data_IF_961476879039
#
_entry.id   IF_961476879039
#
_cell.length_a   1.000
_cell.length_b   1.000
_cell.length_c   1.000
_cell.angle_alpha   90.00
_cell.angle_beta   90.00
_cell.angle_gamma   90.00
#
_symmetry.space_group_name_H-M   'P 1'
#
loop_
_entity.id
_entity.type
_entity.pdbx_description
1 polymer ?
#
# COMPACT_ATOMS: atom_id res chain seq x y z
N UNK A 1 -35.76 2.86 23.44
CA UNK A 1 -34.99 2.39 22.87
C UNK A 1 -33.97 2.23 22.77
N UNK A 2 -32.89 2.12 22.96
CA UNK A 2 -31.39 1.69 23.03
C UNK A 2 -30.91 0.63 22.07
N UNK A 3 -30.82 1.57 21.12
CA UNK A 3 -30.39 0.33 19.91
C UNK A 3 -28.39 0.24 20.58
N UNK A 4 -28.40 -0.91 20.90
CA UNK A 4 -26.98 -1.96 21.05
C UNK A 4 -25.63 -1.25 19.73
N UNK A 5 -25.09 -0.93 20.27
CA UNK A 5 -23.95 -0.37 18.93
C UNK A 5 -23.40 -2.12 18.88
N UNK A 6 -23.49 -2.84 17.75
CA UNK A 6 -22.55 -3.54 17.17
C UNK A 6 -21.41 -3.12 17.35
N UNK A 7 -20.49 -3.38 18.40
CA UNK A 7 -19.15 -3.55 17.93
C UNK A 7 -18.96 -4.12 16.49
N UNK A 8 -18.33 -3.15 15.72
CA UNK A 8 -17.59 -3.95 14.48
C UNK A 8 -16.29 -5.00 15.04
N UNK A 9 -16.38 -6.08 15.47
CA UNK A 9 -15.16 -6.59 15.42
C UNK A 9 -14.52 -6.87 13.91
N UNK A 10 -13.27 -6.17 13.78
CA UNK A 10 -12.32 -5.54 13.23
C UNK A 10 -11.41 -6.58 13.34
N UNK A 11 -10.69 -7.45 12.27
CA UNK A 11 -10.05 -8.20 13.05
C UNK A 11 -8.44 -8.31 11.63
N UNK A 12 -7.48 -7.95 11.75
CA UNK A 12 -6.20 -7.78 10.61
C UNK A 12 -5.87 -9.10 10.06
N UNK A 13 -5.96 -9.81 8.79
CA UNK A 13 -5.29 -10.81 8.06
C UNK A 13 -4.86 -10.78 7.19
N UNK A 14 -3.75 -11.62 6.55
CA UNK A 14 -3.21 -11.97 5.26
C UNK A 14 -4.12 -11.68 4.35
N UNK A 15 -3.88 -11.35 3.46
CA UNK A 15 -4.57 -10.98 1.50
C UNK A 15 -4.48 -12.63 1.27
N UNK A 16 -5.08 -13.02 0.89
CA UNK A 16 -5.04 -14.32 0.20
C UNK A 16 -5.19 -14.10 -1.05
N UNK A 17 -5.22 -15.18 -2.12
CA UNK A 17 -4.73 -14.88 -3.53
C UNK A 17 -5.83 -14.66 -4.24
N UNK A 18 -6.94 -15.77 -3.66
CA UNK A 18 -8.13 -15.52 -3.95
C UNK A 18 -9.14 -14.41 -3.85
N UNK A 19 -8.36 -13.11 -2.88
CA UNK A 19 -9.29 -11.67 -3.04
C UNK A 19 -8.71 -11.02 -3.48
N UNK A 20 -7.11 -11.15 -3.75
CA UNK A 20 -6.68 -9.76 -4.73
C UNK A 20 -7.63 -8.78 -5.70
N UNK A 21 -8.84 -9.24 -6.08
CA UNK A 21 -9.52 -8.61 -6.81
C UNK A 21 -10.02 -7.42 -6.38
N UNK A 22 -10.73 -8.15 -4.63
CA UNK A 22 -11.40 -7.20 -3.97
C UNK A 22 -10.73 -6.31 -3.20
N UNK A 23 -8.90 -6.60 -3.31
CA UNK A 23 -8.37 -5.61 -2.62
C UNK A 23 -7.79 -4.72 -3.18
N UNK A 24 -7.76 -5.07 -4.86
CA UNK A 24 -7.42 -4.13 -5.65
C UNK A 24 -9.04 -3.04 -6.14
N UNK A 25 -10.01 -3.67 -5.66
CA UNK A 25 -11.43 -2.59 -6.19
C UNK A 25 -11.27 -1.88 -4.86
N UNK A 26 -11.04 -1.98 -3.40
CA UNK A 26 -10.86 -1.53 -2.36
C UNK A 26 -10.05 0.03 -2.76
N UNK A 27 -9.08 -0.37 -3.15
CA UNK A 27 -8.09 0.55 -4.13
C UNK A 27 -8.44 1.87 -4.47
N UNK A 28 -8.96 1.25 -5.60
CA UNK A 28 -9.77 2.08 -6.63
C UNK A 28 -11.09 3.26 -5.69
N UNK A 29 -11.69 2.67 -4.93
CA UNK A 29 -12.50 3.29 -4.14
C UNK A 29 -12.45 4.29 -3.43
N UNK A 30 -11.23 3.92 -2.60
CA UNK A 30 -10.59 5.01 -1.20
C UNK A 30 -9.24 4.97 -1.52
N UNK A 31 -8.97 4.77 -2.65
CA UNK A 31 -7.50 5.29 -2.38
C UNK A 31 -6.53 5.89 -3.83
N UNK A 32 -6.94 5.49 -4.78
CA UNK A 32 -6.02 5.78 -5.95
C UNK A 32 -6.41 6.93 -6.29
N UNK A 33 -7.89 7.85 -6.27
CA UNK A 33 -8.09 9.32 -6.73
C UNK A 33 -7.97 10.29 -5.70
N UNK A 34 -7.77 9.73 -4.16
CA UNK A 34 -8.03 11.01 -3.20
C UNK A 34 -6.16 10.66 -2.94
N UNK A 35 -5.38 9.78 -3.40
CA UNK A 35 -4.04 10.08 -3.07
C UNK A 35 -3.49 11.21 -3.94
N UNK A 36 -2.58 12.14 -3.15
CA UNK A 36 -1.78 13.32 -3.88
C UNK A 36 -1.35 13.33 -4.85
N UNK A 37 -0.58 12.95 -5.32
CA UNK A 37 0.31 12.65 -7.07
C UNK A 37 -0.80 12.35 -8.03
N UNK A 38 -1.16 11.36 -7.66
CA UNK A 38 -2.75 10.69 -8.80
C UNK A 38 -3.69 11.90 -9.08
N UNK A 39 -4.42 12.62 -7.73
CA UNK A 39 -4.78 14.06 -8.27
C UNK A 39 -4.54 14.84 -8.37
N UNK A 40 -3.02 15.34 -8.19
CA UNK A 40 -2.36 16.63 -8.84
C UNK A 40 -2.06 15.87 -10.29
N UNK A 41 -2.08 15.40 -10.91
CA UNK A 41 -2.09 14.92 -12.29
C UNK A 41 -3.40 14.34 -12.94
N UNK A 42 -4.34 14.24 -12.19
CA UNK A 42 -5.48 13.12 -12.66
C UNK A 42 -5.39 12.36 -13.14
N UNK A 43 -4.98 11.28 -12.87
CA UNK A 43 -4.40 10.41 -12.90
C UNK A 43 -5.90 8.84 -13.25
N UNK A 44 -6.56 9.05 -12.25
CA UNK A 44 -7.82 8.39 -12.39
C UNK A 44 -9.14 9.10 -11.63
N UNK A 45 -9.98 8.68 -12.06
CA UNK A 45 -11.55 8.79 -11.36
C UNK A 45 -11.59 7.99 -10.30
N UNK A 46 -12.41 8.35 -9.28
CA UNK A 46 -12.81 7.34 -8.17
C UNK A 46 -13.72 6.26 -8.92
N UNK A 47 -13.09 4.51 -8.25
CA UNK A 47 -13.60 3.52 -8.60
C UNK A 47 -13.21 3.39 -10.31
N UNK A 48 -12.65 4.05 -11.04
CA UNK A 48 -12.01 3.71 -12.12
C UNK A 48 -11.14 2.94 -12.24
N UNK A 49 -10.90 2.00 -12.99
CA UNK A 49 -9.19 1.35 -13.44
C UNK A 49 -8.23 1.83 -14.08
N UNK A 50 -7.12 1.48 -13.55
CA UNK A 50 -5.69 2.47 -13.89
C UNK A 50 -4.87 1.18 -13.76
N UNK A 51 -4.44 0.62 -15.25
CA UNK A 51 -3.63 -0.38 -15.47
C UNK A 51 -2.25 -0.64 -14.57
N UNK A 52 -1.59 0.35 -14.55
CA UNK A 52 -0.10 0.21 -14.19
C UNK A 52 -0.07 0.63 -12.58
N UNK A 53 -1.22 0.86 -12.20
CA UNK A 53 -1.59 1.06 -10.22
C UNK A 53 -1.95 0.05 -9.99
N UNK A 54 -2.74 -0.70 -10.62
CA UNK A 54 -3.15 -1.79 -10.76
C UNK A 54 -2.21 -3.36 -10.18
N UNK A 55 -2.01 -2.61 -11.57
CA UNK A 55 -0.45 -3.93 -11.86
C UNK A 55 0.71 -3.49 -10.88
N UNK A 56 0.79 -2.42 -10.35
CA UNK A 56 1.71 -2.11 -8.81
C UNK A 56 1.47 -3.07 -8.00
N UNK A 57 0.08 -2.54 -7.47
CA UNK A 57 -0.81 -3.53 -6.50
C UNK A 57 -0.33 -5.08 -6.63
N UNK A 58 -0.87 -5.40 -7.53
CA UNK A 58 -1.35 -6.82 -7.57
C UNK A 58 0.58 -7.45 -7.11
N UNK A 59 1.32 -6.83 -8.08
CA UNK A 59 2.91 -7.16 -8.00
C UNK A 59 3.18 -6.98 -6.66
N UNK A 60 2.47 -6.10 -5.59
CA UNK A 60 2.93 -6.21 -4.23
C UNK A 60 2.27 -7.16 -3.38
N UNK A 61 1.15 -7.27 -3.85
CA UNK A 61 0.21 -8.70 -2.91
C UNK A 61 1.04 -9.93 -3.15
N UNK A 62 1.00 -10.03 -4.16
CA UNK A 62 1.97 -11.56 -4.71
C UNK A 62 3.17 -11.49 -4.08
N UNK A 63 3.68 -10.44 -3.28
CA UNK A 63 5.44 -10.99 -2.51
C UNK A 63 4.25 -11.32 -1.03
N UNK A 64 3.03 -11.17 -0.61
CA UNK A 64 2.21 -12.26 0.87
C UNK A 64 3.30 -11.44 2.10
N UNK A 65 3.28 -10.28 2.05
CA UNK A 65 3.26 -9.24 3.26
C UNK A 65 2.29 -8.21 3.49
N UNK A 66 0.90 -8.15 2.41
CA UNK A 66 -0.07 -6.99 2.54
C UNK A 66 -1.31 -7.87 3.54
N UNK A 67 -1.43 -6.96 4.27
CA UNK A 67 -2.56 -7.09 5.53
C UNK A 67 -3.63 -6.31 4.81
N UNK A 68 -4.59 -6.55 5.03
CA UNK A 68 -6.36 -6.26 5.23
C UNK A 68 -6.91 -6.69 6.23
N UNK A 69 -7.95 -5.24 6.70
CA UNK A 69 -8.64 -5.40 8.03
C UNK A 69 -10.00 -5.52 7.23
N UNK A 70 -10.55 -6.47 8.13
CA UNK A 70 -11.99 -6.81 7.68
C UNK A 70 -13.13 -7.08 9.15
N UNK A 71 -14.45 -7.16 8.70
CA UNK A 71 -15.27 -7.12 9.68
C UNK A 71 -15.89 -8.38 9.79
N UNK A 72 -16.77 -8.74 10.40
CA UNK A 72 -17.44 -9.74 10.85
C UNK A 72 -18.15 -10.44 9.32
N UNK A 73 -17.99 -10.10 8.65
CA UNK A 73 -18.81 -10.64 7.15
C UNK A 73 -17.71 -10.72 6.37
N UNK A 74 -16.41 -10.18 6.41
CA UNK A 74 -15.55 -10.55 5.68
C UNK A 74 -15.26 -9.10 4.72
N UNK A 75 -15.75 -8.12 5.02
CA UNK A 75 -16.17 -7.15 3.94
C UNK A 75 -14.44 -6.24 4.49
N UNK A 76 -13.64 -5.54 3.67
CA UNK A 76 -12.53 -5.14 3.71
C UNK A 76 -13.16 -3.33 3.97
N UNK A 77 -12.61 -3.42 5.74
CA UNK A 77 -12.26 -1.99 5.98
C UNK A 77 -11.12 -1.25 5.65
N UNK A 78 -10.06 -1.88 5.11
CA UNK A 78 -9.22 -1.08 5.12
C UNK A 78 -7.76 -2.27 4.78
N UNK A 79 -7.00 -1.34 4.35
CA UNK A 79 -5.73 -2.22 3.54
C UNK A 79 -3.86 -1.53 4.02
N UNK A 80 -3.02 -2.32 4.22
CA UNK A 80 -1.77 -2.25 4.18
C UNK A 80 -1.16 -2.97 3.56
N UNK A 81 -0.93 -2.29 1.97
CA UNK A 81 0.16 -3.14 1.12
C UNK A 81 1.48 -3.13 1.26
N UNK A 82 2.31 -3.92 1.47
CA UNK A 82 3.81 -4.52 2.15
C UNK A 82 4.12 -4.52 1.34
N UNK A 83 5.08 -4.28 0.43
CA UNK A 83 6.36 -5.16 0.23
C UNK A 83 7.75 -5.07 0.90
N UNK A 84 8.93 -5.60 -0.26
CA UNK A 84 9.92 -5.73 0.05
C UNK A 84 10.93 -4.63 -0.92
N UNK A 85 11.81 -3.79 -0.73
CA UNK A 85 12.38 -3.12 -1.37
C UNK A 85 14.04 -3.13 -1.36
N UNK A 86 14.73 -3.98 -2.12
CA UNK A 86 15.92 -4.75 -2.46
C UNK A 86 16.41 -3.36 -3.18
N UNK A 87 18.31 -3.84 -2.38
CA UNK A 87 19.59 -2.62 -2.89
C UNK A 87 19.46 -3.32 -4.41
N UNK A 88 19.80 -2.14 -4.79
CA UNK A 88 19.75 -2.27 -6.57
C UNK A 88 18.45 -2.12 -7.42
N UNK A 89 17.18 -2.89 -7.19
CA UNK A 89 16.48 -2.65 -7.44
C UNK A 89 15.25 -1.77 -8.15
N UNK A 90 16.19 -0.22 -7.41
CA UNK A 90 15.79 0.57 -8.17
C UNK A 90 15.95 0.80 -9.47
N UNK A 91 17.53 0.83 -9.95
CA UNK A 91 17.63 1.56 -11.09
C UNK A 91 16.93 -0.20 -11.86
N UNK A 92 16.20 -1.05 -11.88
CA UNK A 92 15.43 -1.67 -13.00
C UNK A 92 14.32 -1.14 -12.81
N UNK A 93 13.49 -0.91 -11.32
CA UNK A 93 12.54 -0.01 -11.79
C UNK A 93 12.61 1.14 -12.38
N UNK A 94 13.70 2.00 -12.31
CA UNK A 94 13.86 3.48 -13.44
C UNK A 94 13.80 2.90 -14.91
N UNK A 95 14.66 1.69 -15.27
CA UNK A 95 14.48 1.00 -16.53
C UNK A 95 13.14 0.68 -16.84
N UNK A 96 12.29 0.18 -16.27
CA UNK A 96 11.02 -0.23 -16.33
C UNK A 96 9.83 0.85 -16.37
N UNK A 97 10.25 1.79 -15.59
CA UNK A 97 9.49 2.86 -15.75
C UNK A 97 9.66 3.80 -17.26
N UNK A 98 11.01 4.19 -18.05
CA UNK A 98 11.16 4.26 -18.99
C UNK A 98 10.23 3.59 -20.10
N UNK A 99 9.95 2.39 -19.66
CA UNK A 99 9.15 1.87 -20.92
C UNK A 99 7.66 1.91 -21.02
N UNK A 100 7.12 2.24 -19.77
CA UNK A 100 5.24 2.48 -19.46
C UNK A 100 5.22 3.94 -20.25
N UNK A 101 4.25 3.68 -21.05
CA UNK A 101 3.67 4.73 -22.34
C UNK A 101 2.34 5.75 -21.81
N UNK A 102 2.33 5.90 -20.23
CA UNK A 102 1.58 6.09 -19.55
C UNK A 102 2.39 7.80 -18.50
N UNK A 103 2.68 9.04 -19.46
CA UNK A 103 3.47 10.01 -19.28
C UNK A 103 3.03 11.01 -17.62
N UNK A 104 1.39 10.55 -17.01
CA UNK A 104 1.60 10.79 -15.79
C UNK A 104 2.02 10.05 -14.94
N UNK A 105 1.85 8.61 -15.15
CA UNK A 105 2.61 7.73 -14.56
C UNK A 105 3.71 7.52 -14.39
N UNK A 106 5.04 7.94 -15.31
CA UNK A 106 5.82 8.50 -15.55
C UNK A 106 6.36 9.76 -14.67
N UNK A 107 5.34 10.90 -14.69
CA UNK A 107 5.69 11.98 -13.71
C UNK A 107 5.41 12.00 -12.42
N UNK A 108 4.32 11.08 -11.75
CA UNK A 108 4.22 10.55 -10.19
C UNK A 108 5.67 9.68 -10.15
N UNK A 109 6.01 8.49 -10.57
CA UNK A 109 6.73 7.71 -10.09
C UNK A 109 8.44 8.30 -10.16
N UNK A 110 8.79 8.84 -11.13
CA UNK A 110 9.98 9.60 -11.64
C UNK A 110 10.07 10.83 -9.98
N UNK A 111 9.30 11.31 -9.89
CA UNK A 111 9.30 12.32 -8.68
C UNK A 111 9.67 11.24 -7.44
N UNK A 112 8.69 10.32 -6.97
CA UNK A 112 9.06 9.26 -5.69
C UNK A 112 10.64 9.10 -5.67
N UNK A 113 11.43 8.64 -7.37
CA UNK A 113 12.53 7.78 -7.61
C UNK A 113 13.86 9.11 -6.93
N UNK A 114 13.49 10.44 -7.49
CA UNK A 114 14.14 11.15 -7.16
C UNK A 114 14.08 11.89 -5.29
N UNK A 115 12.64 11.96 -5.06
CA UNK A 115 12.84 11.84 -3.68
C UNK A 115 13.47 10.91 -2.29
N UNK A 116 13.42 9.78 -3.33
CA UNK A 116 13.76 8.50 -2.43
C UNK A 116 15.91 8.63 -2.36
N UNK A 117 16.08 8.95 -3.95
CA UNK A 117 17.69 9.24 -3.98
C UNK A 117 18.43 10.16 -2.25
N UNK A 118 17.64 11.17 -1.99
CA UNK A 118 18.28 12.04 -1.13
C UNK A 118 18.61 11.03 0.14
N UNK A 119 18.15 10.17 0.55
CA UNK A 119 18.38 9.17 1.75
C UNK A 119 18.88 7.49 1.41
N UNK A 120 20.27 7.54 1.47
CA UNK A 120 20.62 6.03 0.75
C UNK A 120 20.57 4.95 2.34
N UNK A 121 18.95 4.84 2.65
CA UNK A 121 18.61 3.93 3.53
C UNK A 121 18.76 2.33 3.86
N UNK A 122 19.90 1.67 2.83
CA UNK A 122 20.96 0.83 2.91
C UNK A 122 22.31 0.47 3.57
N UNK A 123 22.74 1.95 3.05
CA UNK A 123 23.69 1.95 3.16
C UNK A 123 23.49 2.78 5.28
N UNK A 124 22.75 3.56 5.13
CA UNK A 124 22.79 4.15 6.97
C UNK A 124 22.14 2.93 7.39
N UNK A 125 21.34 1.73 7.72
CA UNK A 125 21.04 0.81 8.37
C UNK A 125 22.11 -0.59 7.95
N UNK A 126 23.19 -0.63 7.10
CA UNK A 126 23.82 -1.74 6.52
C UNK A 126 22.86 -3.11 6.37
N UNK A 127 21.72 -2.91 5.43
CA UNK A 127 20.69 -3.97 5.18
C UNK A 127 20.81 -3.87 3.95
N UNK A 128 20.82 -4.98 3.31
CA UNK A 128 20.48 -5.27 1.66
C UNK A 128 18.72 -5.21 1.24
N UNK A 129 17.88 -5.42 2.00
CA UNK A 129 16.03 -5.56 1.63
C UNK A 129 15.82 -4.08 3.07
N UNK A 130 14.55 -3.66 2.35
CA UNK A 130 13.60 -2.97 3.46
C UNK A 130 12.43 -3.43 3.35
N UNK A 131 11.60 -3.25 4.28
CA UNK A 131 10.68 -3.85 4.73
C UNK A 131 9.54 -2.40 4.23
N UNK A 132 8.64 -2.14 3.30
CA UNK A 132 8.06 -0.53 3.23
C UNK A 132 6.71 -0.99 3.17
N UNK A 133 5.86 -0.29 3.71
CA UNK A 133 4.66 0.15 3.49
C UNK A 133 4.09 0.89 2.46
N UNK A 134 3.83 0.21 0.83
CA UNK A 134 3.73 1.64 -0.13
C UNK A 134 2.04 2.29 0.07
N UNK A 135 1.01 1.45 0.43
CA UNK A 135 -0.27 1.94 0.17
C UNK A 135 -0.64 1.24 1.55
N UNK A 136 -1.71 2.75 2.52
CA UNK A 136 -2.04 2.15 3.50
C UNK A 136 -3.40 3.14 3.45
N UNK A 137 -4.75 2.27 3.28
CA UNK A 137 -5.76 2.06 2.95
C UNK A 137 -6.97 2.37 3.66
N UNK A 138 -7.87 3.18 3.90
CA UNK A 138 -8.96 3.17 5.27
C UNK A 138 -10.07 3.12 4.56
N UNK A 139 -11.58 2.14 4.53
CA UNK A 139 -12.43 2.89 3.77
C UNK A 139 -13.20 4.10 4.58
N UNK A 140 -13.80 5.00 3.94
CA UNK A 140 -14.74 5.98 4.41
C UNK A 140 -15.38 5.72 5.77
N UNK A 141 -16.38 4.85 5.57
CA UNK A 141 -17.24 4.80 6.48
C UNK A 141 -16.59 4.23 7.65
N UNK A 142 -15.14 4.04 7.76
CA UNK A 142 -14.58 3.30 8.74
C UNK A 142 -13.02 4.13 9.55
N UNK A 143 -13.40 5.69 8.76
CA UNK A 143 -12.44 6.53 9.20
C UNK A 143 -12.52 7.18 10.97
N UNK A 144 -12.07 7.96 10.94
CA UNK A 144 -11.70 7.95 12.43
C UNK A 144 -11.82 7.37 13.54
N UNK A 145 -11.78 6.13 13.44
CA UNK A 145 -11.75 4.99 14.40
C UNK A 145 -9.84 4.39 14.79
N UNK A 146 -8.95 4.86 14.23
CA UNK A 146 -7.87 4.45 14.22
C UNK A 146 -7.08 3.23 13.38
N UNK A 147 -7.96 3.06 12.63
CA UNK A 147 -7.78 1.96 11.98
C UNK A 147 -6.14 1.42 11.15
N UNK A 148 -5.90 2.68 10.81
CA UNK A 148 -4.55 3.03 10.02
C UNK A 148 -3.52 2.56 11.22
N UNK A 149 -3.96 3.04 12.33
CA UNK A 149 -2.23 2.65 12.97
C UNK A 149 -2.56 1.16 13.32
N UNK A 150 -3.70 0.42 13.47
CA UNK A 150 -4.04 -1.05 13.32
C UNK A 150 -3.02 -1.58 12.51
N UNK A 151 -3.67 -1.33 11.32
CA UNK A 151 -2.82 -1.80 9.82
C UNK A 151 -1.15 -1.94 10.03
N UNK A 152 -1.14 -0.43 10.87
CA UNK A 152 0.50 -0.76 10.45
C UNK A 152 1.16 -0.74 11.55
N UNK A 153 0.66 -0.91 12.81
CA UNK A 153 1.54 -2.18 13.85
C UNK A 153 1.19 -3.73 13.55
N UNK A 154 0.23 -3.70 12.85
CA UNK A 154 0.46 -5.30 12.48
C UNK A 154 1.39 -5.82 11.27
N UNK A 155 1.73 -4.59 10.33
CA UNK A 155 2.76 -4.77 9.51
C UNK A 155 4.07 -4.38 9.55
N UNK A 156 4.50 -3.71 11.20
CA UNK A 156 5.77 -4.03 12.10
C UNK A 156 5.80 -5.39 12.51
N UNK A 157 4.93 -6.10 12.92
CA UNK A 157 5.14 -7.27 13.78
C UNK A 157 5.17 -8.46 12.73
N UNK A 158 4.26 -8.17 10.70
CA UNK A 158 4.90 -8.94 9.56
C UNK A 158 6.08 -8.77 9.32
N UNK A 159 6.60 -7.39 9.58
CA UNK A 159 8.15 -7.26 8.91
C UNK A 159 9.17 -8.12 9.85
N UNK A 160 8.82 -8.06 11.53
CA UNK A 160 9.55 -8.49 12.31
C UNK A 160 9.34 -10.22 12.62
N UNK A 161 8.42 -10.47 12.39
CA UNK A 161 8.29 -12.06 12.18
C UNK A 161 8.99 -12.80 10.69
N UNK A 162 9.02 -11.82 9.45
CA UNK A 162 9.24 -12.36 8.18
C UNK A 162 11.18 -12.12 8.57
N UNK A 163 11.62 -11.45 9.78
CA UNK A 163 12.92 -11.37 9.65
C UNK A 163 13.62 -9.94 9.54
N UNK A 164 12.67 -9.16 9.06
CA UNK A 164 13.19 -7.31 8.51
C UNK A 164 13.83 -6.56 10.10
N UNK A 165 15.35 -6.75 9.82
CA UNK A 165 15.42 -5.13 11.16
C UNK A 165 15.50 -4.15 10.87
N UNK A 166 14.56 -3.93 10.10
CA UNK A 166 14.33 -2.66 10.53
C UNK A 166 13.03 -2.31 9.38
N UNK A 167 12.25 -2.24 10.75
CA UNK A 167 11.03 -2.45 10.11
C UNK A 167 9.87 -1.17 9.70
N UNK A 168 10.07 -1.08 8.40
CA UNK A 168 8.93 0.07 8.03
C UNK A 168 9.58 0.92 7.15
N UNK A 169 9.41 1.29 6.24
CA UNK A 169 9.31 2.33 5.50
C UNK A 169 7.88 2.64 4.99
N UNK A 170 7.47 3.79 5.44
CA UNK A 170 6.58 4.27 5.29
C UNK A 170 6.56 5.55 3.59
N UNK A 171 5.95 4.92 3.12
CA UNK A 171 6.00 6.15 1.87
C UNK A 171 4.02 6.37 1.68
N UNK A 172 4.01 7.08 3.00
CA UNK A 172 2.53 7.34 2.94
C UNK A 172 2.24 8.26 1.70
N UNK A 173 1.31 7.51 0.89
CA UNK A 173 0.98 8.95 -0.38
C UNK A 173 -0.86 8.90 -0.10
N UNK A 174 -1.36 9.48 0.82
CA UNK A 174 -2.55 8.89 0.92
C UNK A 174 -3.20 9.51 2.41
#
# INVERSE_FOLDING_TARGET
MSSSSSEDCLTVVDVPENRYDEAIHHLRLNFFADEPLNNAVGLCARGESQHELERHCLLTLKQGYSRMLVDKKGAIAGMALNGILKKGEREEAERRLAEVDDEKFKTIFGLLYKVNDKVDLFAKYNVDELFECRILSVDADYRGKGLASILLADSVETAKTAGFKHALRLICMG
#
